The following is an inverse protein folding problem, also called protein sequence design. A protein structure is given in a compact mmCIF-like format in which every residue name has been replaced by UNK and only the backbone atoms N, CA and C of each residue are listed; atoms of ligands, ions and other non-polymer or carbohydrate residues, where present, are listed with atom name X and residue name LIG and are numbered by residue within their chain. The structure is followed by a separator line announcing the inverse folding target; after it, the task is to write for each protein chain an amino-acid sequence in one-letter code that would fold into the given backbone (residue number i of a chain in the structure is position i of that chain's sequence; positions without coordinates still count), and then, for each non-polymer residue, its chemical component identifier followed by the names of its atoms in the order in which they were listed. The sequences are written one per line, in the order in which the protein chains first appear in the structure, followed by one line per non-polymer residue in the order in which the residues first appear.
data_IF_960074599531
#
_entry.id   IF_960074599531
#
_cell.length_a   1.000
_cell.length_b   1.000
_cell.length_c   1.000
_cell.angle_alpha   90.00
_cell.angle_beta   90.00
_cell.angle_gamma   90.00
#
_symmetry.space_group_name_H-M   'P 1'
#
loop_
_entity.id
_entity.type
_entity.pdbx_description
1 polymer ?
#
# COMPACT_ATOMS: atom_id res chain seq x y z
N UNK A 1 -22.93 -5.67 -21.74
CA UNK A 1 -21.04 -6.85 -22.22
C UNK A 1 -21.27 -7.34 -20.75
N UNK A 2 -21.07 -8.21 -21.00
CA UNK A 2 -19.55 -9.16 -19.62
C UNK A 2 -18.51 -8.69 -19.82
N UNK A 3 -18.54 -7.78 -19.17
CA UNK A 3 -16.66 -7.35 -18.62
C UNK A 3 -16.40 -8.33 -17.92
N UNK A 4 -15.39 -9.23 -19.34
CA UNK A 4 -14.67 -10.28 -18.12
C UNK A 4 -14.06 -9.34 -17.25
N UNK A 5 -13.62 -9.41 -16.23
CA UNK A 5 -13.02 -9.17 -15.07
C UNK A 5 -11.85 -9.72 -15.10
N UNK A 6 -10.59 -9.03 -15.10
CA UNK A 6 -9.57 -9.59 -14.96
C UNK A 6 -9.22 -10.86 -14.01
N UNK A 7 -8.92 -11.90 -14.54
CA UNK A 7 -8.84 -12.63 -13.42
C UNK A 7 -7.83 -12.42 -12.22
N UNK A 8 -8.63 -12.31 -11.34
CA UNK A 8 -7.47 -11.81 -9.74
C UNK A 8 -6.32 -12.75 -9.65
N UNK A 9 -6.47 -13.96 -9.72
CA UNK A 9 -5.29 -14.74 -9.49
C UNK A 9 -4.43 -14.54 -11.17
N UNK A 10 -4.46 -14.11 -12.37
CA UNK A 10 -3.92 -14.16 -13.12
C UNK A 10 -2.51 -12.78 -12.62
N UNK A 11 -0.91 -13.13 -12.43
CA UNK A 11 0.07 -12.27 -12.11
C UNK A 11 0.10 -11.96 -13.08
N UNK A 12 0.44 -12.14 -14.34
CA UNK A 12 0.39 -11.65 -15.43
C UNK A 12 -0.33 -10.09 -16.08
N UNK A 13 -1.71 -10.36 -15.68
CA UNK A 13 -2.63 -9.24 -16.02
C UNK A 13 -2.88 -8.56 -14.60
N UNK A 14 -1.66 -7.70 -14.07
CA UNK A 14 -1.72 -6.71 -13.14
C UNK A 14 -1.83 -5.71 -13.78
N UNK A 15 -2.24 -5.38 -15.23
CA UNK A 15 -3.13 -4.10 -15.95
C UNK A 15 -3.80 -4.54 -16.63
N UNK A 16 -4.63 -3.78 -17.08
CA UNK A 16 -6.00 -3.80 -17.90
C UNK A 16 -5.60 -2.36 -18.77
N UNK A 17 -5.60 -2.58 -20.04
CA UNK A 17 -5.49 -1.22 -21.11
C UNK A 17 -4.83 -0.04 -20.08
N UNK A 18 -3.23 -0.26 -19.59
CA UNK A 18 -2.97 0.49 -18.70
C UNK A 18 -3.56 1.19 -17.21
N UNK A 19 -4.58 0.69 -17.37
CA UNK A 19 -5.20 0.57 -15.80
C UNK A 19 -5.25 -0.60 -15.28
N UNK A 20 -4.11 -0.31 -13.77
CA UNK A 20 -4.21 -1.55 -13.02
C UNK A 20 -5.46 -2.43 -12.71
N UNK A 21 -5.43 -3.56 -13.28
CA UNK A 21 -6.59 -4.27 -13.17
C UNK A 21 -7.67 -4.58 -12.26
N UNK A 22 -6.79 -4.65 -11.26
CA UNK A 22 -7.82 -4.01 -9.44
C UNK A 22 -8.74 -2.89 -9.96
N UNK A 23 -8.21 -1.89 -10.21
CA UNK A 23 -8.52 -0.61 -10.15
C UNK A 23 -9.93 -0.97 -11.33
N UNK A 24 -9.74 -1.29 -12.36
CA UNK A 24 -10.68 -1.58 -13.59
C UNK A 24 -11.71 -2.91 -12.77
N UNK A 25 -11.42 -3.92 -12.08
CA UNK A 25 -12.23 -4.50 -11.47
C UNK A 25 -13.49 -4.14 -10.04
N UNK A 26 -12.92 -2.72 -9.57
CA UNK A 26 -13.59 -2.09 -8.47
C UNK A 26 -14.04 -1.34 -8.87
N UNK A 27 -14.02 -0.72 -9.99
CA UNK A 27 -14.54 0.19 -11.21
C UNK A 27 -15.58 0.03 -11.79
N UNK A 28 -15.66 -1.13 -12.03
CA UNK A 28 -16.56 -2.11 -12.63
C UNK A 28 -17.88 -2.57 -11.48
N UNK A 29 -17.26 -2.86 -10.43
CA UNK A 29 -17.95 -3.29 -8.88
C UNK A 29 -18.47 -2.28 -8.68
N UNK A 30 -18.42 -1.02 -8.37
CA UNK A 30 -18.85 -0.09 -8.12
C UNK A 30 -20.05 0.42 -9.21
N UNK A 31 -19.66 0.68 -10.25
CA UNK A 31 -20.62 0.38 -11.50
C UNK A 31 -21.57 0.04 -11.34
N UNK A 32 -22.04 -1.10 -10.84
CA UNK A 32 -22.91 -2.05 -10.89
C UNK A 32 -23.96 -2.21 -9.67
N UNK A 33 -23.49 -1.09 -8.66
CA UNK A 33 -24.21 -0.53 -7.40
C UNK A 33 -24.24 -1.36 -6.52
N UNK A 34 -23.12 -1.83 -6.37
CA UNK A 34 -22.85 -2.62 -5.42
C UNK A 34 -22.57 -2.49 -3.88
N UNK A 35 -22.35 -1.53 -3.16
CA UNK A 35 -21.43 -0.62 -2.45
C UNK A 35 -21.90 -1.33 -0.79
N UNK A 36 -22.54 -2.06 -0.56
CA UNK A 36 -22.90 -2.99 0.71
C UNK A 36 -22.51 -4.56 0.49
N UNK A 37 -22.25 -5.20 -1.01
CA UNK A 37 -21.89 -6.27 -0.78
C UNK A 37 -20.71 -7.19 -0.68
N UNK A 38 -19.74 -6.35 -0.87
CA UNK A 38 -18.51 -7.40 -0.30
C UNK A 38 -17.79 -7.19 1.00
N UNK A 39 -18.11 -8.25 1.35
CA UNK A 39 -17.85 -8.64 2.68
C UNK A 39 -17.02 -10.35 3.17
N UNK A 40 -17.10 -10.44 4.59
CA UNK A 40 -16.70 -11.43 4.88
C UNK A 40 -15.52 -12.33 3.79
N UNK A 41 -15.84 -13.43 3.87
CA UNK A 41 -14.44 -14.03 2.71
C UNK A 41 -14.08 -13.68 1.20
N UNK A 42 -14.86 -13.47 0.39
CA UNK A 42 -15.02 -12.24 -0.66
C UNK A 42 -14.16 -11.17 -0.84
N UNK A 43 -14.44 -10.20 0.65
CA UNK A 43 -13.20 -9.30 0.94
C UNK A 43 -11.96 -9.55 1.30
N UNK A 44 -11.74 -10.54 2.22
CA UNK A 44 -10.72 -10.65 2.58
C UNK A 44 -9.45 -10.84 1.53
N UNK A 45 -9.89 -12.03 0.59
CA UNK A 45 -9.78 -12.76 -0.25
C UNK A 45 -9.31 -12.09 -1.36
N UNK A 46 -9.71 -10.61 -1.56
CA UNK A 46 -9.48 -9.58 -2.51
C UNK A 46 -8.37 -8.84 -1.68
N UNK A 47 -8.64 -8.64 -0.52
CA UNK A 47 -7.79 -7.59 0.34
C UNK A 47 -6.30 -8.74 0.38
N UNK A 48 -6.09 -9.99 0.12
CA UNK A 48 -4.97 -10.72 0.76
C UNK A 48 -4.18 -10.86 -0.70
N UNK A 49 -4.82 -10.81 -1.85
CA UNK A 49 -4.71 -11.01 -3.40
C UNK A 49 -3.89 -9.30 -3.49
N UNK A 50 -4.66 -8.29 -3.75
CA UNK A 50 -4.20 -7.14 -4.29
C UNK A 50 -3.55 -6.28 -3.20
N UNK A 51 -4.67 -5.98 -2.20
CA UNK A 51 -3.74 -5.31 -1.24
C UNK A 51 -4.52 -4.60 -0.43
N UNK A 52 -4.52 -3.80 0.32
CA UNK A 52 -5.43 -3.43 2.17
C UNK A 52 -5.49 -2.21 1.63
N UNK A 53 -5.05 -1.37 0.64
CA UNK A 53 -5.61 -0.27 -0.18
C UNK A 53 -5.37 -0.30 -2.12
N UNK A 54 -6.37 0.75 -2.39
CA UNK A 54 -6.33 0.19 -4.23
C UNK A 54 -5.91 1.31 -4.48
N UNK A 55 -5.33 0.68 -5.67
CA UNK A 55 -3.99 2.53 -6.00
C UNK A 55 -5.13 2.89 -7.01
N UNK A 56 -4.56 3.87 -7.78
CA UNK A 56 -5.28 4.98 -8.70
C UNK A 56 -4.34 4.79 -9.19
N UNK A 57 -4.52 5.64 -10.25
CA UNK A 57 -3.36 6.19 -11.73
C UNK A 57 -2.16 7.62 -11.04
N UNK A 58 -3.23 7.93 -10.47
CA UNK A 58 -2.83 9.48 -9.59
C UNK A 58 -1.77 8.60 -8.23
N UNK A 59 -2.02 7.77 -7.73
CA UNK A 59 -1.30 7.53 -6.68
C UNK A 59 0.45 7.16 -7.13
N UNK A 60 0.03 6.55 -7.98
CA UNK A 60 0.96 5.93 -8.91
C UNK A 60 1.84 6.71 -9.27
N UNK A 61 1.54 7.92 -10.09
CA UNK A 61 1.95 8.81 -10.76
C UNK A 61 2.64 9.47 -9.59
N UNK A 62 2.39 10.14 -8.54
CA UNK A 62 2.61 10.72 -7.14
C UNK A 62 3.62 9.84 -6.40
N UNK A 63 3.57 8.62 -6.27
CA UNK A 63 5.15 8.30 -5.74
C UNK A 63 5.73 7.67 -6.73
N UNK A 64 5.78 7.46 -8.27
CA UNK A 64 6.64 7.31 -9.10
C UNK A 64 7.63 9.03 -9.04
N UNK A 65 7.18 10.56 -8.63
CA UNK A 65 7.47 11.33 -8.69
C UNK A 65 8.61 11.73 -7.58
N UNK A 66 8.18 10.66 -6.66
CA UNK A 66 9.54 10.64 -5.39
C UNK A 66 10.89 9.81 -5.66
N UNK A 67 10.72 9.15 -6.60
CA UNK A 67 12.15 8.71 -6.90
C UNK A 67 11.96 7.68 -6.95
N UNK A 68 13.23 7.00 -6.49
CA UNK A 68 13.27 5.13 -6.19
C UNK A 68 12.62 5.27 -4.41
N UNK A 69 12.29 4.30 -4.37
CA UNK A 69 11.74 3.95 -3.30
C UNK A 69 12.23 2.37 -2.18
N UNK A 70 11.92 2.73 -1.17
CA UNK A 70 11.95 0.97 -0.33
C UNK A 70 10.57 1.13 0.64
N UNK A 71 10.15 0.20 0.22
CA UNK A 71 8.71 -0.48 0.78
C UNK A 71 8.86 -1.50 1.65
N UNK A 72 8.51 -0.83 2.81
CA UNK A 72 8.73 -1.34 4.34
C UNK A 72 6.75 -2.64 4.78
N UNK A 73 6.80 -3.28 4.76
CA UNK A 73 5.48 -4.37 4.88
C UNK A 73 4.52 -4.20 3.57
N UNK A 74 5.35 -4.57 2.09
CA UNK A 74 4.97 -4.61 1.22
C UNK A 74 3.90 -5.91 0.76
N UNK A 75 3.93 -6.88 1.99
CA UNK A 75 2.88 -8.48 2.34
C UNK A 75 3.17 -9.07 0.77
N UNK A 76 2.56 -9.13 -0.16
CA UNK A 76 2.55 -10.04 -1.46
C UNK A 76 3.38 -8.76 -2.40
N UNK A 77 3.58 -7.66 -2.37
CA UNK A 77 3.87 -6.94 -3.26
C UNK A 77 3.21 -6.42 -4.57
N UNK A 78 2.45 -5.99 -4.20
CA UNK A 78 0.88 -5.61 -5.69
C UNK A 78 1.49 -4.01 -5.52
N UNK A 79 1.98 -3.07 -4.54
CA UNK A 79 2.43 -1.84 -5.47
C UNK A 79 3.61 -1.71 -6.06
N UNK A 80 4.59 -2.76 -5.39
CA UNK A 80 5.55 -2.82 -5.97
C UNK A 80 6.13 -3.11 -7.23
N UNK A 81 4.82 -4.37 -7.35
CA UNK A 81 4.12 -4.76 -8.77
C UNK A 81 4.09 -3.13 -9.89
N UNK A 82 2.80 -2.92 -9.40
CA UNK A 82 2.94 -1.43 -10.31
C UNK A 82 3.58 -0.49 -10.82
N UNK A 83 4.91 -0.18 -9.07
CA UNK A 83 5.56 0.52 -9.66
C UNK A 83 6.40 0.13 -10.63
N UNK A 84 7.48 -0.64 -10.60
CA UNK A 84 7.94 -1.40 -11.37
C UNK A 84 7.66 -1.24 -12.52
N UNK A 85 6.53 -2.18 -13.12
CA UNK A 85 6.24 -1.91 -14.22
C UNK A 85 6.31 -0.54 -15.03
N UNK A 86 6.09 0.64 -14.35
CA UNK A 86 6.20 1.55 -14.61
C UNK A 86 7.45 2.36 -14.62
N UNK A 87 8.76 1.53 -14.01
CA UNK A 87 9.70 1.90 -14.22
C UNK A 87 10.30 2.59 -12.91
N UNK A 88 9.57 2.53 -11.73
CA UNK A 88 10.10 2.94 -10.42
C UNK A 88 11.14 1.82 -9.96
N UNK A 89 11.91 2.70 -9.60
CA UNK A 89 13.03 1.87 -8.75
C UNK A 89 12.65 1.26 -7.42
N UNK A 90 11.96 0.51 -6.93
CA UNK A 90 11.39 0.23 -5.74
C UNK A 90 11.77 -1.25 -5.10
N UNK A 91 12.79 -1.45 -3.81
CA UNK A 91 12.79 -2.50 -3.46
C UNK A 91 11.84 -2.91 -1.70
N UNK A 92 11.59 -3.57 -1.95
CA UNK A 92 10.36 -3.94 -1.31
C UNK A 92 10.37 -5.07 -0.47
N UNK A 93 9.82 -4.90 1.15
CA UNK A 93 10.45 -5.63 2.53
C UNK A 93 9.21 -6.14 2.67
N UNK A 94 9.41 -7.65 3.54
CA UNK A 94 7.74 -7.67 4.83
C UNK A 94 8.38 -8.83 5.71
N UNK A 95 8.33 -8.33 6.72
CA UNK A 95 9.18 -9.37 7.95
C UNK A 95 8.76 -10.64 8.15
N UNK A 96 7.19 -10.96 7.20
CA UNK A 96 6.72 -12.18 7.15
C UNK A 96 6.88 -13.04 6.32
N UNK A 97 7.24 -14.25 5.90
CA UNK A 97 7.20 -14.96 4.68
C UNK A 97 5.65 -15.32 4.16
N UNK A 98 5.89 -15.54 3.20
CA UNK A 98 4.13 -15.98 2.26
C UNK A 98 3.43 -17.33 3.55
N UNK A 99 2.60 -17.59 3.60
CA UNK A 99 2.27 -18.68 4.77
C UNK A 99 1.78 -18.07 6.71
N UNK A 100 2.83 -17.59 6.59
CA UNK A 100 3.53 -16.93 7.96
C UNK A 100 2.48 -15.97 8.04
N UNK A 101 2.64 -15.12 7.10
CA UNK A 101 1.38 -13.42 7.48
C UNK A 101 0.22 -14.25 7.11
N UNK A 102 -0.54 -13.75 8.29
CA UNK A 102 -1.48 -14.03 8.12
C UNK A 102 -2.49 -12.69 7.51
N UNK A 103 -2.28 -11.36 7.13
CA UNK A 103 -2.70 -10.44 6.16
C UNK A 103 -2.78 -11.24 4.59
N UNK A 104 -2.09 -12.06 4.00
CA UNK A 104 -1.44 -12.71 2.84
C UNK A 104 -1.58 -13.91 2.61
N UNK A 105 -1.67 -14.56 4.22
CA UNK A 105 -2.05 -16.00 4.10
C UNK A 105 -0.86 -16.98 3.05
N UNK A 106 -1.69 -17.68 2.35
CA UNK A 106 -0.96 -17.93 0.79
C UNK A 106 -1.39 -17.61 -0.24
N UNK A 107 -1.34 -16.19 -0.49
CA UNK A 107 -1.50 -15.61 -1.36
C UNK A 107 -0.02 -15.56 -2.05
N UNK A 108 -0.12 -15.92 -3.27
CA UNK A 108 1.15 -15.61 -4.23
C UNK A 108 1.34 -14.15 -4.37
N UNK A 109 2.79 -14.24 -4.74
CA UNK A 109 3.60 -13.03 -4.79
C UNK A 109 3.54 -12.08 -5.99
N UNK A 110 3.13 -10.90 -5.79
CA UNK A 110 2.75 -10.19 -7.40
C UNK A 110 4.27 -9.96 -7.85
N UNK A 111 5.16 -9.61 -6.81
CA UNK A 111 6.68 -9.05 -7.09
C UNK A 111 7.44 -9.66 -6.48
N UNK A 112 8.65 -9.20 -6.44
CA UNK A 112 9.41 -9.73 -5.31
C UNK A 112 10.09 -8.94 -4.37
N UNK A 113 9.93 -9.41 -3.25
CA UNK A 113 9.98 -9.16 -1.73
C UNK A 113 10.97 -9.78 -0.87
N UNK A 114 11.80 -9.06 -0.32
CA UNK A 114 12.67 -9.39 0.76
C UNK A 114 11.89 -9.88 1.58
N UNK A 115 12.38 -10.79 3.02
CA UNK A 115 12.09 -10.88 3.88
C UNK A 115 12.97 -9.88 4.86
N UNK A 116 12.81 -9.04 5.76
CA UNK A 116 12.78 -8.38 6.28
C UNK A 116 12.19 -6.99 7.64
N UNK A 117 12.64 -6.65 8.67
CA UNK A 117 11.75 -5.75 9.49
C UNK A 117 12.00 -4.61 9.33
N UNK A 118 11.83 -3.89 10.33
CA UNK A 118 11.84 -2.18 10.47
C UNK A 118 13.05 -1.70 9.57
N UNK A 119 13.89 -2.90 10.25
CA UNK A 119 15.59 -2.11 9.89
C UNK A 119 16.17 -2.14 8.53
N UNK A 120 15.36 -2.97 7.75
CA UNK A 120 15.71 -2.34 5.89
C UNK A 120 15.73 -1.09 5.63
N UNK A 121 14.71 -0.39 5.92
CA UNK A 121 14.72 0.90 5.82
C UNK A 121 16.78 1.64 6.02
N UNK A 122 17.40 0.96 6.51
CA UNK A 122 18.60 1.99 7.45
C UNK A 122 20.02 1.59 5.92
N UNK A 123 19.36 0.28 5.02
CA UNK A 123 20.79 -0.04 3.76
C UNK A 123 19.69 1.06 2.65
N UNK A 124 19.23 2.03 3.07
CA UNK A 124 18.67 2.62 1.87
C UNK A 124 18.26 4.00 2.38
N UNK A 125 19.58 4.62 2.77
CA UNK A 125 18.96 5.96 2.87
C UNK A 125 18.99 7.05 1.68
N UNK A 126 19.20 6.57 0.26
CA UNK A 126 19.22 7.22 -0.45
C UNK A 126 17.22 7.60 -1.08
N UNK A 127 16.73 6.45 -0.34
CA UNK A 127 15.05 6.03 -0.96
C UNK A 127 14.38 7.13 -0.26
N UNK A 128 12.99 7.11 -1.19
CA UNK A 128 12.14 7.54 -0.44
C UNK A 128 11.31 6.33 0.16
N UNK A 129 10.30 6.52 1.90
CA UNK A 129 9.77 5.30 2.50
C UNK A 129 8.61 5.25 1.88
N UNK A 130 7.95 4.25 1.71
CA UNK A 130 6.53 3.73 1.17
C UNK A 130 6.18 2.71 2.05
N UNK A 131 4.83 3.26 2.32
CA UNK A 131 4.47 2.10 3.46
C UNK A 131 2.73 2.13 2.99
N UNK A 132 2.31 0.76 2.90
CA UNK A 132 0.90 0.53 2.71
C UNK A 132 0.72 0.49 3.58
N UNK A 133 -1.12 0.91 4.47
CA UNK A 133 -2.07 0.35 5.34
C UNK A 133 -0.74 -0.58 6.25
N UNK A 134 -0.35 0.06 7.31
CA UNK A 134 0.29 -0.69 8.49
C UNK A 134 -0.50 -0.72 9.54
N UNK A 135 0.05 -1.94 10.53
CA UNK A 135 -0.95 -2.27 11.34
C UNK A 135 -0.91 -0.77 12.61
N UNK A 136 -2.23 -0.58 12.99
CA UNK A 136 -2.40 0.20 13.53
C UNK A 136 -3.61 0.10 15.14
N UNK A 137 -3.55 0.79 15.99
CA UNK A 137 -2.90 1.02 16.80
C UNK A 137 -1.22 -0.10 16.90
N UNK A 138 0.05 0.46 17.09
CA UNK A 138 1.18 -0.36 17.68
C UNK A 138 1.92 -1.23 16.45
N UNK A 139 1.53 -1.01 15.51
CA UNK A 139 2.31 -1.74 14.10
C UNK A 139 3.75 -1.18 14.00
N UNK A 140 4.63 -1.78 13.09
CA UNK A 140 5.71 -1.47 12.83
C UNK A 140 6.65 -0.07 12.47
N UNK A 141 5.48 0.82 11.91
CA UNK A 141 5.76 1.58 11.23
C UNK A 141 6.67 3.17 12.22
N UNK A 142 6.08 3.38 13.22
CA UNK A 142 6.48 4.05 14.69
C UNK A 142 8.16 3.48 14.59
N UNK A 143 8.62 2.16 14.88
CA UNK A 143 9.78 1.89 15.07
C UNK A 143 11.00 2.34 13.32
N UNK A 144 9.95 2.19 12.45
CA UNK A 144 10.46 2.40 11.13
C UNK A 144 11.27 3.63 11.11
N UNK A 145 9.71 4.56 11.41
CA UNK A 145 10.52 6.52 11.77
C UNK A 145 11.56 6.62 12.64
N UNK A 146 11.65 5.76 13.63
CA UNK A 146 12.56 6.19 14.83
C UNK A 146 14.16 5.44 13.92
N UNK A 147 14.04 4.79 13.11
CA UNK A 147 15.46 4.13 12.55
C UNK A 147 15.44 4.94 11.10
N UNK A 148 14.64 5.74 10.62
CA UNK A 148 14.84 6.50 9.46
C UNK A 148 15.16 7.47 9.68
N UNK A 149 16.13 7.87 9.08
CA UNK A 149 17.00 8.95 8.63
C UNK A 149 16.40 9.76 7.70
N UNK A 150 16.12 9.11 6.45
CA UNK A 150 15.61 10.21 5.31
C UNK A 150 14.39 11.09 5.27
N UNK A 151 14.32 11.94 5.06
CA UNK A 151 13.19 13.29 5.19
C UNK A 151 12.12 13.22 4.20
N UNK A 152 11.93 11.92 3.90
CA UNK A 152 10.41 11.74 2.88
C UNK A 152 9.89 10.16 3.02
N UNK A 153 8.40 10.24 3.25
CA UNK A 153 7.51 9.31 3.89
C UNK A 153 6.69 9.64 2.60
N UNK A 154 5.88 8.40 2.21
CA UNK A 154 4.94 8.26 1.42
C UNK A 154 3.71 7.03 2.18
N UNK A 155 2.64 7.21 2.57
CA UNK A 155 2.31 6.58 3.88
C UNK A 155 0.49 6.81 2.99
N UNK A 156 0.37 5.34 2.60
CA UNK A 156 -1.25 4.90 2.23
C UNK A 156 -1.85 4.90 3.72
N UNK A 157 -3.14 5.26 4.26
CA UNK A 157 -3.51 5.12 5.93
C UNK A 157 -4.96 5.93 5.72
N UNK A 158 -6.21 5.68 6.51
CA UNK A 158 -7.06 6.04 6.90
C UNK A 158 -7.08 7.61 7.74
N UNK A 159 -6.06 7.63 7.83
CA UNK A 159 -5.83 8.79 9.03
C UNK A 159 -5.88 9.03 10.29
N UNK A 160 -5.46 9.75 11.21
CA UNK A 160 -5.76 9.73 12.89
C UNK A 160 -7.43 9.32 13.15
N UNK A 161 -7.15 8.76 13.92
CA UNK A 161 -8.76 8.44 14.63
C UNK A 161 -9.00 9.57 15.39
N UNK A 162 -10.34 9.85 16.40
CA UNK A 162 -10.62 10.46 16.78
C UNK A 162 -10.45 9.97 18.36
N UNK A 163 -9.59 10.53 19.04
CA UNK A 163 -9.13 9.84 20.82
C UNK A 163 -8.46 8.78 20.94
N UNK A 164 -7.78 8.06 19.52
CA UNK A 164 -7.03 6.96 19.46
C UNK A 164 -5.47 7.62 20.20
N UNK A 165 -5.19 6.65 21.10
CA UNK A 165 -3.89 6.90 21.34
C UNK A 165 -2.76 5.58 19.67
N UNK A 166 -2.07 6.70 19.53
CA UNK A 166 -1.42 6.19 17.92
C UNK A 166 -0.12 6.73 17.77
N UNK A 167 0.79 5.80 17.96
CA UNK A 167 1.92 6.29 17.99
C UNK A 167 2.70 6.35 16.85
N UNK A 168 2.09 6.19 15.70
CA UNK A 168 2.79 6.53 14.49
C UNK A 168 2.45 7.88 14.17
N UNK A 169 0.87 8.61 14.58
CA UNK A 169 0.97 9.98 14.47
C UNK A 169 0.92 10.86 15.48
N UNK A 170 2.02 10.53 16.60
CA UNK A 170 2.14 10.96 17.61
C UNK A 170 3.77 11.80 17.19
N UNK A 171 4.38 10.41 16.29
CA UNK A 171 5.43 10.64 15.72
C UNK A 171 5.33 11.95 14.60
N UNK A 172 4.61 11.47 13.74
CA UNK A 172 4.19 12.05 12.46
C UNK A 172 3.86 13.99 13.37
N UNK A 173 3.28 13.91 14.31
CA UNK A 173 2.89 15.35 14.61
C UNK A 173 4.18 16.01 15.12
N UNK A 174 5.27 15.41 16.30
CA UNK A 174 6.76 15.62 16.29
C UNK A 174 7.31 16.18 15.18
N UNK A 175 7.47 15.16 14.20
CA UNK A 175 8.62 15.45 13.96
C UNK A 175 8.50 15.41 12.19
N UNK A 176 7.41 15.75 11.27
CA UNK A 176 6.89 15.30 10.28
C UNK A 176 5.87 16.85 9.93
N UNK A 177 5.85 17.01 8.48
CA UNK A 177 4.71 18.21 8.01
C UNK A 177 4.04 16.99 6.41
N UNK A 178 3.06 17.43 6.88
CA UNK A 178 2.05 16.59 5.65
C UNK A 178 2.39 17.24 4.50
N UNK A 179 2.90 17.15 3.42
CA UNK A 179 3.12 17.88 1.99
C UNK A 179 2.08 17.86 0.61
N UNK A 180 1.45 16.98 1.04
CA UNK A 180 0.59 16.35 -0.25
C UNK A 180 0.01 15.53 0.14
N UNK A 181 -1.41 15.62 -0.42
CA UNK A 181 -1.79 14.15 0.06
C UNK A 181 -3.39 13.84 -1.15
N UNK A 182 -3.63 12.57 -1.40
CA UNK A 182 -4.20 12.00 -2.84
C UNK A 182 -5.32 11.36 -2.07
N UNK A 183 -6.21 10.99 -2.29
CA UNK A 183 -8.03 10.75 -2.48
C UNK A 183 -7.63 9.90 -3.54
N UNK A 184 -7.57 8.04 -2.48
CA UNK A 184 -7.63 6.55 -3.42
C UNK A 184 -8.95 6.24 -3.33
N UNK A 185 -9.21 5.12 -4.13
CA UNK A 185 -10.33 4.46 -4.00
C UNK A 185 -10.50 3.73 -3.31
N UNK A 186 -11.23 3.16 -2.41
CA UNK A 186 -11.55 2.93 -1.01
C UNK A 186 -12.40 1.44 -1.04
N UNK A 187 -11.85 0.54 -0.33
CA UNK A 187 -13.24 -0.55 0.15
C UNK A 187 -14.14 -0.09 0.87
N UNK A 188 -14.94 -1.16 0.60
CA UNK A 188 -16.44 -0.54 1.49
C UNK A 188 -15.70 0.12 3.06
N UNK A 189 -16.42 0.94 3.69
CA UNK A 189 -16.10 1.29 4.70
C UNK A 189 -14.73 1.61 5.43
N UNK A 190 -13.89 2.38 4.25
CA UNK A 190 -12.89 2.68 4.14
C UNK A 190 -12.53 4.23 4.27
N UNK A 191 -11.67 4.86 4.67
CA UNK A 191 -11.19 6.37 3.78
C UNK A 191 -9.93 6.67 3.59
N UNK A 192 -9.59 5.26 2.71
CA UNK A 192 -7.84 5.85 2.50
C UNK A 192 -7.23 6.79 1.79
N UNK A 193 -6.19 6.87 1.95
CA UNK A 193 -5.55 8.64 0.95
C UNK A 193 -4.01 7.93 1.00
N UNK A 194 -3.34 8.18 -0.03
CA UNK A 194 -1.53 8.50 0.29
C UNK A 194 -1.41 9.88 0.60
N UNK A 195 -0.33 9.99 1.76
CA UNK A 195 -0.30 11.03 2.46
C UNK A 195 1.41 11.26 2.41
N UNK A 196 1.81 12.27 1.88
CA UNK A 196 3.39 12.46 1.48
C UNK A 196 4.04 13.53 2.66
N UNK A 197 4.64 12.64 3.47
CA UNK A 197 5.30 13.69 4.51
C UNK A 197 6.64 13.65 4.20
N UNK A 198 7.01 15.16 4.93
CA UNK A 198 8.92 15.57 4.96
C UNK A 198 9.13 15.91 6.47
N UNK A 199 9.81 15.36 6.84
CA UNK A 199 10.51 14.87 7.48
C UNK A 199 10.81 16.86 8.32
N UNK A 200 10.80 17.30 9.39
CA UNK A 200 10.59 18.68 9.84
C UNK A 200 12.13 19.37 9.87
#
# INVERSE_FOLDING_TARGET
MHYELPDPADRNAAWVNETPAYLVWWQAWQAAGNPRGLAGRELQDLLRLYSYAVPSLEALDRLAELGALVEIGAGSGYWARLLRDRGVDVVAYDHLLPGDNGYIADAPRWSPVTTGDERAVRTHPDRTLFVCWPERPGGFLPHVLDAYEPARLALITDGRQRGDIDPLYDRLDAGWRQTAQVSIPQWPYRFDSLVIFRRR
#
